data_IF_678343831539
#
_entry.id   IF_678343831539
#
_cell.length_a   1.000
_cell.length_b   1.000
_cell.length_c   1.000
_cell.angle_alpha   90.00
_cell.angle_beta   90.00
_cell.angle_gamma   90.00
#
_symmetry.space_group_name_H-M   'P 1'
#
loop_
_entity.id
_entity.type
_entity.pdbx_description
1 polymer ?
#
# COMPACT_ATOMS: atom_id res chain seq x y z
N UNK A 1 1.02 13.84 3.21
CA UNK A 1 0.87 12.40 3.11
C UNK A 1 1.56 11.96 4.24
N UNK A 2 0.19 11.72 4.81
CA UNK A 2 0.66 11.08 7.02
C UNK A 2 1.88 9.93 6.78
N UNK A 3 1.75 8.91 5.24
CA UNK A 3 2.52 8.00 5.67
C UNK A 3 4.19 8.21 4.63
N UNK A 4 4.54 9.90 4.29
CA UNK A 4 5.96 10.00 3.67
C UNK A 4 6.76 9.53 3.90
N UNK A 5 7.81 8.53 3.87
CA UNK A 5 9.02 8.00 4.27
C UNK A 5 8.48 6.50 5.19
N UNK A 6 7.48 6.36 4.82
CA UNK A 6 7.24 4.93 5.68
C UNK A 6 7.33 3.59 4.41
N UNK A 7 7.64 2.37 4.93
CA UNK A 7 7.61 1.59 4.05
C UNK A 7 6.29 0.24 4.09
N UNK A 8 5.63 -0.09 3.45
CA UNK A 8 4.47 -0.87 3.98
C UNK A 8 4.54 -2.06 2.81
N UNK A 9 4.50 -3.65 3.45
CA UNK A 9 4.94 -4.51 2.91
C UNK A 9 2.90 -5.07 2.77
N UNK A 10 2.17 -5.41 1.70
CA UNK A 10 0.75 -5.83 1.37
C UNK A 10 0.80 -7.17 0.61
N UNK A 11 0.69 -8.20 1.48
CA UNK A 11 -0.16 -9.40 0.72
C UNK A 11 -1.10 -9.38 0.62
N UNK A 12 -1.18 -9.64 -1.00
CA UNK A 12 -2.74 -10.61 -1.65
C UNK A 12 -3.45 -9.45 -2.05
N UNK A 13 -2.50 -8.32 -2.64
CA UNK A 13 -2.78 -7.01 -3.26
C UNK A 13 -2.78 -7.48 -4.51
N UNK A 14 -3.08 -8.96 -5.46
CA UNK A 14 -3.62 -8.93 -6.79
C UNK A 14 -5.03 -8.58 -6.97
N UNK A 15 -5.81 -8.30 -6.15
CA UNK A 15 -7.27 -8.21 -5.91
C UNK A 15 -8.11 -7.53 -4.79
N UNK A 16 -9.29 -7.23 -4.68
CA UNK A 16 -10.32 -7.00 -3.91
C UNK A 16 -9.59 -6.31 -2.64
N UNK A 17 -9.61 -6.45 -1.47
CA UNK A 17 -9.26 -5.48 -0.27
C UNK A 17 -7.68 -5.18 -0.58
N UNK A 18 -6.61 -6.65 -0.97
CA UNK A 18 -5.53 -6.00 -0.68
C UNK A 18 -5.21 -4.89 -1.77
N UNK A 19 -5.94 -5.25 -2.97
CA UNK A 19 -5.48 -3.81 -3.99
C UNK A 19 -5.75 -3.08 -3.30
N UNK A 20 -6.79 -2.47 -3.13
CA UNK A 20 -7.85 -1.54 -2.70
C UNK A 20 -7.07 -0.84 -1.52
N UNK A 21 -6.17 -1.80 -0.40
CA UNK A 21 -5.42 -0.97 0.66
C UNK A 21 -3.82 -0.69 0.13
N UNK A 22 -3.54 -1.45 -0.49
CA UNK A 22 -1.86 -1.13 -1.14
C UNK A 22 -1.96 0.23 -2.38
N UNK A 23 -3.29 0.76 -3.02
CA UNK A 23 -3.39 1.98 -3.68
C UNK A 23 -3.72 3.73 -2.40
N UNK A 24 -4.37 2.62 -1.33
CA UNK A 24 -4.48 3.85 -0.32
C UNK A 24 -3.35 4.20 0.42
N UNK A 25 -2.52 3.25 0.83
CA UNK A 25 -1.20 3.31 1.60
C UNK A 25 -0.30 4.20 0.67
N UNK A 26 -0.48 4.04 -0.57
CA UNK A 26 0.46 4.73 -2.11
C UNK A 26 0.60 6.14 -2.05
N UNK A 27 -1.60 6.37 -2.10
CA UNK A 27 -1.79 7.77 -1.89
C UNK A 27 -1.58 8.52 -1.19
N UNK A 28 -1.49 7.95 0.49
CA UNK A 28 -0.94 8.71 1.66
C UNK A 28 0.43 8.69 1.79
N UNK A 29 1.25 8.35 0.74
CA UNK A 29 2.88 8.83 0.68
C UNK A 29 3.78 7.58 0.59
N UNK A 30 3.16 6.26 1.68
CA UNK A 30 3.79 5.02 1.28
C UNK A 30 4.62 4.39 0.49
N UNK A 31 5.96 3.94 0.44
CA UNK A 31 6.72 3.15 -0.54
C UNK A 31 6.04 2.17 -0.23
N UNK A 32 5.25 1.26 -0.76
CA UNK A 32 3.89 0.07 -1.17
C UNK A 32 5.16 -0.69 -1.68
N UNK A 33 5.61 -2.56 -1.58
CA UNK A 33 5.64 -3.68 -1.54
C UNK A 33 4.64 -4.39 -1.58
N UNK A 34 4.49 -4.74 -2.79
CA UNK A 34 3.42 -5.85 -2.85
C UNK A 34 4.05 -7.49 -3.17
N UNK A 35 3.14 -8.70 -2.77
CA UNK A 35 3.56 -9.73 -2.02
C UNK A 35 2.28 -11.02 -2.90
#
# INVERSE_FOLDING_TARGET
MPLTGKIAVVTGASRGIGRALAKALSRDGATVVVV
#
